data_IF_874583712033
#
_entry.id   IF_874583712033
#
_cell.length_a   1.000
_cell.length_b   1.000
_cell.length_c   1.000
_cell.angle_alpha   90.00
_cell.angle_beta   90.00
_cell.angle_gamma   90.00
#
_symmetry.space_group_name_H-M   'P 1'
#
loop_
_entity.id
_entity.type
_entity.pdbx_description
1 polymer ?
#
# COMPACT_ATOMS: atom_id res chain seq x y z
N UNK A 1 29.28 26.92 -14.47
CA UNK A 1 29.18 27.74 -13.14
C UNK A 1 27.82 27.62 -12.24
N UNK A 2 28.20 27.27 -11.00
CA UNK A 2 26.76 26.91 -10.53
C UNK A 2 26.90 28.49 -9.76
N UNK A 3 25.43 29.13 -9.66
CA UNK A 3 25.17 29.81 -8.51
C UNK A 3 24.87 29.71 -7.38
N UNK A 4 25.29 30.52 -6.48
CA UNK A 4 25.48 30.06 -5.35
C UNK A 4 24.01 31.12 -4.66
N UNK A 5 23.24 30.71 -3.57
CA UNK A 5 22.50 31.72 -2.63
C UNK A 5 22.70 32.36 -2.00
N UNK A 6 21.77 33.19 -1.60
CA UNK A 6 22.50 34.18 -0.57
C UNK A 6 23.17 34.00 1.02
N UNK A 7 22.11 32.60 1.27
CA UNK A 7 22.77 31.59 2.38
C UNK A 7 24.06 31.06 2.34
N UNK A 8 24.66 30.97 1.61
CA UNK A 8 26.13 30.16 1.19
C UNK A 8 25.58 28.54 0.86
N UNK A 9 24.64 28.16 0.60
CA UNK A 9 24.19 27.36 -0.01
C UNK A 9 24.50 27.09 -1.32
N UNK A 10 24.92 26.05 -1.78
CA UNK A 10 25.05 25.77 -3.37
C UNK A 10 23.85 25.16 -4.01
N UNK A 11 23.33 26.20 -4.70
CA UNK A 11 22.30 26.03 -5.42
C UNK A 11 22.22 24.18 -6.24
N UNK A 12 22.22 23.23 -5.63
CA UNK A 12 22.36 21.88 -6.16
C UNK A 12 20.93 21.94 -7.42
N UNK A 13 19.73 22.67 -7.59
CA UNK A 13 18.50 22.46 -7.60
C UNK A 13 19.05 22.59 -9.56
N UNK A 14 19.63 23.35 -9.62
CA UNK A 14 20.28 23.47 -11.35
C UNK A 14 21.48 22.81 -12.00
N UNK A 15 21.83 21.92 -11.21
CA UNK A 15 23.02 20.68 -11.42
C UNK A 15 22.05 19.33 -11.89
N UNK A 16 21.15 19.12 -11.23
CA UNK A 16 20.79 17.97 -11.23
C UNK A 16 18.73 17.81 -11.50
N UNK A 17 18.26 18.97 -11.94
CA UNK A 17 17.06 18.86 -12.58
C UNK A 17 15.73 18.22 -11.60
N UNK A 18 15.75 17.97 -10.22
CA UNK A 18 15.07 17.29 -9.13
C UNK A 18 13.56 18.64 -9.25
N UNK A 19 11.94 18.04 -9.03
CA UNK A 19 11.24 18.82 -8.77
C UNK A 19 11.11 19.34 -7.46
N UNK A 20 10.86 20.42 -7.43
CA UNK A 20 11.08 21.22 -6.04
C UNK A 20 10.21 20.71 -5.10
N UNK A 21 9.03 19.94 -5.36
CA UNK A 21 8.61 19.16 -4.74
C UNK A 21 9.29 17.92 -3.59
N UNK A 22 10.02 16.99 -4.53
CA UNK A 22 11.20 16.10 -3.91
C UNK A 22 11.92 16.51 -3.24
N UNK A 23 12.45 17.93 -3.45
CA UNK A 23 13.54 18.46 -2.59
C UNK A 23 12.82 19.00 -1.70
N UNK A 24 11.70 19.61 -1.45
CA UNK A 24 11.03 20.09 0.12
C UNK A 24 10.87 18.62 1.02
N UNK A 25 10.28 18.38 0.41
CA UNK A 25 10.05 16.86 1.41
C UNK A 25 11.60 16.12 1.46
N UNK A 26 12.62 16.09 1.02
CA UNK A 26 13.71 15.18 1.45
C UNK A 26 14.25 16.13 2.14
N UNK A 27 14.09 17.91 2.37
CA UNK A 27 14.96 18.49 3.11
C UNK A 27 14.31 18.41 4.09
N UNK A 28 12.84 18.29 4.75
CA UNK A 28 11.93 17.96 5.69
C UNK A 28 12.57 16.78 6.33
N UNK A 29 12.43 15.50 5.53
CA UNK A 29 13.05 14.37 5.99
C UNK A 29 14.63 14.77 6.49
N UNK A 30 15.37 15.27 5.75
CA UNK A 30 16.72 15.13 6.38
C UNK A 30 17.34 15.65 8.00
N UNK A 31 16.40 17.03 8.12
CA UNK A 31 16.09 17.92 8.76
C UNK A 31 15.38 17.14 10.18
N UNK A 32 14.66 16.22 9.77
CA UNK A 32 14.08 15.54 11.10
C UNK A 32 15.28 14.81 11.58
N UNK A 33 15.81 14.28 10.57
CA UNK A 33 17.00 13.04 10.92
C UNK A 33 17.77 13.37 11.82
N UNK A 34 18.08 14.75 11.32
CA UNK A 34 19.48 15.77 12.33
C UNK A 34 18.73 15.96 13.59
N UNK A 35 17.56 16.48 13.65
CA UNK A 35 17.31 16.38 14.86
C UNK A 35 17.37 15.30 15.89
N UNK A 36 16.36 14.50 15.37
CA UNK A 36 16.28 12.68 16.32
C UNK A 36 17.90 12.86 16.88
N UNK A 37 18.95 12.43 15.85
CA UNK A 37 20.36 12.51 15.85
C UNK A 37 21.27 13.35 16.78
N UNK A 38 20.65 14.83 16.95
CA UNK A 38 20.90 15.67 18.05
C UNK A 38 19.94 15.17 19.01
N UNK A 39 18.62 14.73 19.20
CA UNK A 39 18.13 14.26 20.62
C UNK A 39 18.32 12.88 21.44
N UNK A 40 18.86 11.84 20.91
CA UNK A 40 19.13 10.62 21.41
C UNK A 40 20.32 10.12 21.55
N UNK A 41 21.32 11.24 21.01
CA UNK A 41 22.60 10.95 20.84
C UNK A 41 23.49 9.97 20.12
N UNK A 42 22.41 9.34 19.59
CA UNK A 42 22.66 7.56 18.85
C UNK A 42 23.77 7.96 17.38
N UNK A 43 24.95 7.10 17.99
CA UNK A 43 25.59 7.09 16.65
C UNK A 43 25.25 6.18 15.83
N UNK A 44 24.40 6.15 15.74
CA UNK A 44 23.23 4.50 14.67
C UNK A 44 23.25 5.70 13.64
N UNK A 45 24.31 5.48 12.05
CA UNK A 45 23.93 6.94 11.49
C UNK A 45 22.61 6.28 10.74
N UNK A 46 21.49 7.29 10.29
CA UNK A 46 20.65 6.77 9.26
C UNK A 46 21.14 7.84 8.38
N UNK A 47 21.43 6.88 7.02
CA UNK A 47 21.89 7.85 6.23
C UNK A 47 20.86 8.61 5.66
N UNK A 48 21.29 10.24 5.21
CA UNK A 48 20.29 10.89 4.27
C UNK A 48 19.82 10.96 3.22
N UNK A 49 19.34 11.36 2.54
CA UNK A 49 18.81 10.90 1.62
C UNK A 49 19.66 12.11 0.69
N UNK A 50 20.78 11.65 -0.13
CA UNK A 50 21.66 12.44 -1.12
C UNK A 50 21.16 13.04 -2.43
N UNK A 51 21.98 13.93 -2.74
CA UNK A 51 21.70 13.74 -4.52
C UNK A 51 21.01 13.02 -4.90
N UNK A 52 22.02 12.16 -5.70
CA UNK A 52 21.53 10.88 -6.54
C UNK A 52 20.58 10.42 -5.90
N UNK A 53 19.84 10.45 -4.98
CA UNK A 53 19.19 9.45 -4.42
C UNK A 53 17.63 10.38 -4.50
N UNK A 54 17.88 11.68 -4.57
CA UNK A 54 16.52 12.79 -4.77
C UNK A 54 16.31 12.56 -6.44
N UNK A 55 17.32 12.60 -7.23
CA UNK A 55 17.12 12.38 -8.60
C UNK A 55 16.76 10.55 -9.03
N UNK A 56 16.99 10.10 -7.96
CA UNK A 56 16.12 8.63 -8.29
C UNK A 56 14.63 8.43 -8.02
N UNK A 57 14.55 9.40 -6.81
CA UNK A 57 13.49 9.70 -6.44
C UNK A 57 12.27 10.46 -7.83
N UNK A 58 12.92 11.14 -8.35
CA UNK A 58 12.20 11.89 -8.90
C UNK A 58 11.53 11.54 -10.33
N UNK A 59 12.72 10.68 -10.65
CA UNK A 59 12.37 9.24 -12.05
C UNK A 59 12.09 8.30 -11.61
N UNK A 60 11.64 7.82 -10.46
CA UNK A 60 11.13 6.81 -10.05
C UNK A 60 9.73 7.13 -10.10
N UNK A 61 8.75 8.34 -9.69
CA UNK A 61 8.08 9.12 -9.84
C UNK A 61 7.36 9.02 -10.50
N UNK A 62 7.92 10.25 -11.63
CA UNK A 62 8.02 10.28 -12.93
C UNK A 62 7.37 9.10 -13.89
N UNK A 63 7.89 8.15 -13.85
CA UNK A 63 7.95 6.53 -14.59
C UNK A 63 8.03 5.31 -13.91
N UNK A 64 7.58 5.53 -12.85
CA UNK A 64 7.57 3.73 -12.19
C UNK A 64 8.52 2.65 -12.26
N UNK A 65 9.53 2.91 -13.07
CA UNK A 65 10.75 2.26 -13.72
C UNK A 65 11.96 2.23 -12.88
N UNK A 66 12.17 1.50 -11.52
CA UNK A 66 13.49 1.14 -10.78
C UNK A 66 14.94 1.40 -11.53
N UNK A 67 14.31 0.88 -12.92
CA UNK A 67 16.32 0.73 -14.32
C UNK A 67 16.40 2.04 -14.24
N UNK A 68 15.56 2.73 -14.88
CA UNK A 68 15.40 3.87 -15.56
C UNK A 68 15.87 4.76 -14.24
N UNK A 69 15.18 4.66 -13.32
CA UNK A 69 15.58 5.70 -12.06
C UNK A 69 17.22 5.84 -11.93
N UNK A 70 17.72 4.72 -11.42
CA UNK A 70 18.77 3.86 -11.19
C UNK A 70 19.94 4.46 -12.33
N UNK A 71 19.81 4.23 -14.02
CA UNK A 71 20.42 4.84 -14.44
C UNK A 71 20.89 6.08 -14.76
N UNK A 72 20.01 6.88 -14.40
CA UNK A 72 19.47 8.52 -14.55
C UNK A 72 20.28 9.05 -13.19
N UNK A 73 19.72 8.32 -12.11
CA UNK A 73 20.59 8.82 -10.92
C UNK A 73 21.90 8.26 -11.10
N UNK A 74 22.69 7.20 -11.02
CA UNK A 74 24.01 6.76 -10.95
C UNK A 74 25.16 6.36 -12.34
N UNK A 75 24.39 6.76 -13.71
CA UNK A 75 25.16 7.24 -14.14
C UNK A 75 26.10 5.93 -14.57
N UNK A 76 27.16 6.48 -14.92
CA UNK A 76 28.51 5.56 -15.41
C UNK A 76 28.74 4.04 -14.32
N UNK A 77 28.22 4.11 -13.19
CA UNK A 77 28.31 3.47 -11.97
C UNK A 77 27.60 2.28 -12.68
N UNK A 78 26.57 2.53 -13.45
CA UNK A 78 25.49 1.17 -13.96
C UNK A 78 26.04 0.36 -14.83
N UNK A 79 26.79 -0.83 -14.52
CA UNK A 79 27.35 -1.70 -15.11
C UNK A 79 26.36 -2.35 -16.14
N UNK A 80 25.33 -2.74 -15.83
CA UNK A 80 23.98 -3.16 -17.07
C UNK A 80 23.00 -3.53 -15.98
N UNK A 81 21.87 -3.83 -16.93
CA UNK A 81 20.54 -3.85 -16.69
C UNK A 81 20.52 -4.67 -15.58
N UNK A 82 20.70 -5.80 -15.16
CA UNK A 82 20.69 -6.43 -13.78
C UNK A 82 21.44 -5.77 -12.71
N UNK A 83 22.16 -4.97 -12.82
CA UNK A 83 23.17 -3.92 -11.91
C UNK A 83 21.86 -2.98 -11.87
N UNK A 84 21.84 -2.11 -12.63
CA UNK A 84 20.44 -1.24 -12.35
C UNK A 84 19.14 -1.68 -11.43
N UNK A 85 18.53 -3.05 -11.88
CA UNK A 85 17.64 -3.43 -11.34
C UNK A 85 18.25 -3.20 -9.56
N UNK A 86 19.22 -4.09 -9.39
CA UNK A 86 19.64 -4.47 -7.66
C UNK A 86 20.13 -3.03 -7.45
N UNK A 87 20.56 -1.91 -7.59
CA UNK A 87 20.46 -0.67 -7.49
C UNK A 87 19.21 -0.28 -6.75
N UNK A 88 17.76 -0.07 -7.66
CA UNK A 88 16.99 0.20 -7.53
C UNK A 88 16.21 -0.47 -6.55
N UNK A 89 16.14 -1.75 -6.70
CA UNK A 89 16.01 -2.62 -5.47
C UNK A 89 16.04 -2.42 -3.78
N UNK A 90 17.62 -2.01 -3.56
CA UNK A 90 18.48 -1.63 -2.84
C UNK A 90 17.81 -0.20 -2.33
N UNK A 91 16.98 0.74 -3.40
CA UNK A 91 16.96 1.78 -2.79
C UNK A 91 15.07 1.81 -2.14
N UNK A 92 14.65 1.02 -3.27
CA UNK A 92 13.55 0.43 -2.04
C UNK A 92 13.48 0.25 -0.78
N UNK A 93 14.28 -1.23 -0.65
CA UNK A 93 14.72 -1.11 0.44
C UNK A 93 14.90 -0.43 1.69
N UNK A 94 15.05 1.52 1.13
CA UNK A 94 15.94 2.27 2.62
C UNK A 94 14.79 2.79 2.94
N UNK A 95 14.05 2.86 3.96
CA UNK A 95 13.02 3.32 4.81
C UNK A 95 12.78 4.92 4.49
N UNK A 96 14.23 5.77 4.24
CA UNK A 96 13.90 6.98 4.56
C UNK A 96 13.59 6.96 3.22
N UNK A 97 14.03 6.13 1.93
CA UNK A 97 13.40 6.76 0.34
C UNK A 97 11.84 6.32 0.09
N UNK A 98 11.38 5.19 0.94
CA UNK A 98 10.67 4.96 1.11
C UNK A 98 9.29 5.77 1.94
N UNK A 99 9.63 6.44 2.90
CA UNK A 99 8.98 7.20 3.67
C UNK A 99 8.97 8.75 2.64
N UNK A 100 9.80 9.21 2.18
CA UNK A 100 9.79 10.08 1.19
C UNK A 100 9.23 10.07 -0.25
N UNK A 101 9.00 9.00 -0.48
CA UNK A 101 7.95 8.49 -1.80
C UNK A 101 6.57 8.51 -1.58
N UNK A 102 6.36 7.93 -0.14
CA UNK A 102 4.88 7.70 0.49
C UNK A 102 4.56 9.34 0.73
N UNK A 103 5.62 10.14 1.29
CA UNK A 103 5.05 11.40 1.25
C UNK A 103 4.59 13.11 0.54
N UNK A 104 5.77 12.43 -0.83
CA UNK A 104 5.39 12.74 -2.03
C UNK A 104 4.25 12.31 -2.75
N UNK A 105 3.58 11.01 -2.54
CA UNK A 105 2.81 10.38 -3.27
C UNK A 105 1.21 11.11 -2.32
N UNK A 106 1.59 11.39 -1.05
CA UNK A 106 0.54 12.04 -0.27
C UNK A 106 0.53 13.29 -0.53
N UNK A 107 1.72 14.79 -0.71
CA UNK A 107 1.47 15.81 -0.85
C UNK A 107 1.20 16.16 -2.80
N UNK A 108 1.78 15.36 -3.39
CA UNK A 108 1.65 15.35 -5.08
C UNK A 108 0.89 14.82 -5.28
N UNK A 109 -0.29 14.96 -5.48
CA UNK A 109 -1.35 14.92 -6.27
C UNK A 109 -1.17 13.75 -7.40
N UNK A 110 -1.03 12.81 -6.89
CA UNK A 110 -1.01 11.41 -7.72
C UNK A 110 -1.98 10.82 -7.84
N UNK A 111 -3.29 11.70 -8.50
CA UNK A 111 -4.79 11.15 -8.36
C UNK A 111 -4.62 9.79 -8.95
N UNK A 112 -5.50 8.96 -8.51
CA UNK A 112 -6.06 8.39 -8.44
C UNK A 112 -5.88 7.37 -10.09
N UNK A 113 -6.21 8.34 -11.07
CA UNK A 113 -6.52 8.18 -12.23
C UNK A 113 -5.16 8.25 -12.93
N UNK A 114 -4.50 8.71 -12.81
CA UNK A 114 -2.59 8.42 -12.91
C UNK A 114 -2.14 7.13 -12.70
N UNK A 115 -2.74 6.67 -11.26
CA UNK A 115 -2.19 5.42 -10.77
C UNK A 115 -2.60 4.44 -11.47
N UNK A 116 -4.24 4.52 -12.08
CA UNK A 116 -4.81 3.68 -13.08
C UNK A 116 -4.88 3.80 -14.65
N UNK A 117 -4.03 4.67 -15.17
CA UNK A 117 -3.73 5.01 -16.13
C UNK A 117 -2.51 4.02 -16.28
N UNK A 118 -1.24 4.52 -15.25
CA UNK A 118 -0.17 3.61 -15.34
C UNK A 118 -0.54 1.83 -15.16
N UNK A 119 -1.67 1.74 -14.71
CA UNK A 119 -1.86 0.19 -14.57
C UNK A 119 -2.03 -0.32 -15.72
N UNK A 120 -2.92 0.54 -16.32
CA UNK A 120 -3.44 0.30 -17.68
C UNK A 120 -2.24 -0.05 -18.52
N UNK A 121 -1.10 0.99 -18.78
CA UNK A 121 0.18 0.42 -19.83
C UNK A 121 0.73 -1.35 -19.29
N UNK A 122 0.44 -1.24 -17.75
CA UNK A 122 0.60 -2.77 -17.54
C UNK A 122 -0.08 -3.67 -17.95
N UNK A 123 -1.77 -3.50 -17.75
CA UNK A 123 -2.57 -4.72 -18.27
C UNK A 123 -2.56 -4.61 -20.17
N UNK A 124 -2.09 -3.32 -20.69
CA UNK A 124 -2.61 -3.80 -22.31
C UNK A 124 -1.12 -3.84 -22.69
N UNK A 125 0.39 -3.26 -22.26
CA UNK A 125 1.32 -3.39 -23.06
C UNK A 125 2.50 -3.93 -22.53
N UNK A 126 2.46 -4.77 -21.42
CA UNK A 126 3.12 -5.95 -21.55
C UNK A 126 2.62 -7.39 -21.82
N UNK A 127 4.01 -7.67 -21.82
CA UNK A 127 3.80 -9.26 -22.66
C UNK A 127 4.03 -10.67 -21.54
N UNK A 128 4.20 -10.10 -20.09
CA UNK A 128 4.08 -11.37 -19.32
C UNK A 128 2.55 -11.18 -18.25
N UNK A 129 1.69 -12.40 -18.63
CA UNK A 129 0.79 -12.37 -18.16
C UNK A 129 0.55 -12.36 -16.63
N UNK A 130 1.63 -12.51 -15.93
CA UNK A 130 2.02 -12.79 -14.85
C UNK A 130 1.90 -11.17 -13.88
N UNK A 131 2.29 -10.02 -14.54
CA UNK A 131 2.47 -8.76 -14.61
C UNK A 131 1.23 -8.30 -14.92
N UNK A 132 0.31 -8.64 -16.00
CA UNK A 132 -0.76 -8.20 -16.03
C UNK A 132 -1.92 -8.31 -14.97
N UNK A 133 -1.64 -9.84 -14.57
CA UNK A 133 -2.86 -10.23 -13.51
C UNK A 133 -2.28 -9.35 -12.19
N UNK A 134 -1.43 -9.19 -11.70
CA UNK A 134 -1.37 -8.24 -10.59
C UNK A 134 -1.72 -6.61 -11.19
N UNK A 135 -1.61 -6.12 -12.20
CA UNK A 135 -2.28 -5.31 -12.81
C UNK A 135 -3.34 -4.65 -12.25
N UNK A 136 -4.17 -5.79 -12.97
CA UNK A 136 -5.67 -5.48 -12.56
C UNK A 136 -6.31 -6.09 -11.58
N UNK A 137 -5.39 -6.87 -10.56
CA UNK A 137 -5.55 -7.36 -8.90
C UNK A 137 -5.73 -5.49 -8.64
N UNK A 138 -4.56 -4.99 -8.52
CA UNK A 138 -4.02 -3.68 -8.18
C UNK A 138 -5.12 -2.56 -8.85
N UNK A 139 -5.25 -2.86 -9.69
CA UNK A 139 -7.00 -1.58 -10.15
C UNK A 139 -7.95 -1.88 -9.55
N UNK A 140 -7.98 -3.06 -9.69
CA UNK A 140 -9.64 -3.41 -8.96
C UNK A 140 -9.75 -2.95 -7.04
N UNK A 141 -8.23 -3.15 -6.90
CA UNK A 141 -7.92 -2.85 -5.19
C UNK A 141 -8.52 -1.61 -5.43
N UNK A 142 -8.00 -0.54 -6.20
CA UNK A 142 -7.88 0.76 -6.15
C UNK A 142 -9.06 1.52 -6.51
N UNK A 143 -9.81 0.56 -7.33
CA UNK A 143 -11.58 0.95 -7.80
C UNK A 143 -12.64 0.96 -6.57
N UNK A 144 -11.92 0.14 -5.90
CA UNK A 144 -12.85 -0.50 -4.19
C UNK A 144 -13.77 -1.83 -5.03
N UNK A 145 -14.02 -2.33 -6.07
CA UNK A 145 -14.55 -3.38 -6.36
C UNK A 145 -13.98 -4.76 -6.18
N UNK A 146 -12.85 -4.70 -5.41
CA UNK A 146 -12.25 -6.28 -4.75
C UNK A 146 -12.92 -6.31 -3.08
N UNK A 147 -13.99 -7.14 -3.43
CA UNK A 147 -14.10 -8.27 -2.37
C UNK A 147 -13.49 -9.36 -2.01
N UNK A 148 -12.87 -9.17 -1.09
CA UNK A 148 -11.98 -10.22 -0.29
C UNK A 148 -12.51 -11.66 0.23
N UNK A 149 -12.56 -12.77 -0.74
CA UNK A 149 -12.81 -13.69 -0.55
C UNK A 149 -12.69 -14.15 0.99
N UNK A 150 -14.07 -14.29 1.63
CA UNK A 150 -13.61 -14.14 2.96
C UNK A 150 -13.59 -15.66 3.24
N UNK A 151 -12.11 -16.20 3.26
CA UNK A 151 -11.92 -17.46 3.87
C UNK A 151 -12.23 -17.76 5.17
N UNK A 152 -13.68 -18.33 5.71
CA UNK A 152 -14.66 -18.26 6.78
C UNK A 152 -13.33 -20.04 7.21
N UNK A 153 -12.42 -19.79 8.15
CA UNK A 153 -11.47 -21.10 8.90
C UNK A 153 -12.83 -21.33 9.63
N UNK A 154 -13.47 -22.29 9.36
CA UNK A 154 -14.45 -22.87 10.14
C UNK A 154 -13.24 -23.96 11.48
N UNK A 155 -13.01 -23.49 12.67
CA UNK A 155 -12.08 -24.48 13.42
C UNK A 155 -13.28 -25.01 14.08
N UNK A 156 -13.69 -26.66 13.32
CA UNK A 156 -14.83 -27.24 14.41
C UNK A 156 -13.97 -28.13 15.57
N UNK A 157 -14.27 -27.73 16.85
CA UNK A 157 -13.46 -28.37 17.30
C UNK A 157 -13.96 -29.54 17.65
N UNK A 158 -13.11 -30.81 17.41
CA UNK A 158 -13.42 -32.44 17.77
C UNK A 158 -12.98 -33.34 16.35
N UNK A 159 -12.03 -32.59 15.62
CA UNK A 159 -11.98 -33.59 14.48
C UNK A 159 -10.59 -34.01 14.60
N UNK A 160 -9.99 -34.61 15.40
CA UNK A 160 -8.62 -35.24 15.50
C UNK A 160 -8.80 -36.58 15.05
N UNK A 161 -9.17 -36.78 14.18
CA UNK A 161 -9.12 -38.42 13.51
C UNK A 161 -8.97 -38.01 12.03
N UNK A 162 -8.62 -39.38 11.28
CA UNK A 162 -8.37 -39.44 9.62
C UNK A 162 -9.42 -38.96 9.34
N UNK A 163 -10.60 -38.45 8.99
CA UNK A 163 -12.32 -38.62 8.61
C UNK A 163 -12.03 -38.50 6.96
N UNK A 164 -12.05 -39.08 6.63
CA UNK A 164 -12.53 -39.19 5.02
C UNK A 164 -13.32 -38.29 4.34
N UNK A 165 -13.15 -37.56 3.06
CA UNK A 165 -14.33 -37.00 2.24
C UNK A 165 -15.92 -37.02 2.76
N UNK A 166 -16.21 -37.91 2.42
CA UNK A 166 -17.88 -38.30 2.59
C UNK A 166 -18.11 -38.46 3.89
N UNK A 167 -17.52 -38.99 4.98
CA UNK A 167 -17.93 -38.62 6.51
C UNK A 167 -17.99 -36.95 6.90
N UNK A 168 -16.87 -36.32 6.13
CA UNK A 168 -17.23 -34.61 6.80
C UNK A 168 -18.52 -34.36 5.94
N UNK A 169 -18.90 -34.26 4.51
CA UNK A 169 -20.38 -34.49 4.13
C UNK A 169 -21.59 -34.69 4.89
N UNK A 170 -21.34 -35.55 5.20
CA UNK A 170 -22.32 -36.45 6.95
C UNK A 170 -22.53 -35.24 7.76
N UNK A 171 -21.29 -35.50 8.02
CA UNK A 171 -21.30 -34.13 9.98
C UNK A 171 -21.95 -32.65 8.93
N UNK A 172 -21.00 -32.21 7.99
CA UNK A 172 -21.72 -31.00 7.85
C UNK A 172 -23.47 -31.04 7.62
N UNK A 173 -23.95 -31.93 6.73
CA UNK A 173 -25.25 -32.04 6.54
C UNK A 173 -26.06 -31.80 8.11
N UNK A 174 -25.77 -33.59 8.83
CA UNK A 174 -26.19 -33.07 10.21
C UNK A 174 -26.23 -31.74 11.02
N UNK A 175 -25.56 -31.47 11.14
CA UNK A 175 -25.35 -29.65 11.74
C UNK A 175 -25.91 -28.98 10.88
N UNK A 176 -26.68 -29.00 9.65
CA UNK A 176 -26.96 -28.12 8.92
C UNK A 176 -28.70 -28.58 8.88
N UNK A 177 -29.11 -29.60 8.98
CA UNK A 177 -30.58 -30.23 9.61
C UNK A 177 -31.01 -29.97 11.01
N UNK A 178 -30.01 -30.00 12.03
CA UNK A 178 -30.43 -29.41 13.28
C UNK A 178 -30.39 -28.42 14.00
N UNK A 179 -30.10 -27.72 13.22
CA UNK A 179 -30.08 -25.80 12.85
C UNK A 179 -31.31 -25.23 12.59
N UNK A 180 -32.36 -26.13 11.50
CA UNK A 180 -33.22 -25.68 11.20
C UNK A 180 -34.59 -25.95 11.93
N UNK A 181 -34.86 -26.47 12.97
CA UNK A 181 -36.07 -27.18 13.64
C UNK A 181 -36.00 -26.49 15.21
N UNK A 182 -35.08 -25.73 15.76
CA UNK A 182 -35.02 -25.21 17.22
C UNK A 182 -35.27 -23.60 17.21
N UNK A 183 -35.37 -23.18 16.00
CA UNK A 183 -35.43 -21.53 15.80
C UNK A 183 -36.82 -21.07 15.10
N UNK A 184 -37.47 -21.55 14.83
CA UNK A 184 -38.81 -21.25 14.34
C UNK A 184 -39.97 -20.64 15.50
N UNK A 185 -40.25 -21.50 16.30
CA UNK A 185 -41.10 -21.31 17.60
C UNK A 185 -40.86 -19.93 18.55
N UNK A 186 -39.46 -19.80 18.95
CA UNK A 186 -39.37 -18.53 19.63
C UNK A 186 -39.41 -16.91 18.88
N UNK A 187 -39.74 -16.99 16.87
CA UNK A 187 -39.90 -15.60 16.81
C UNK A 187 -41.22 -15.27 16.55
N UNK A 188 -42.29 -16.20 16.35
CA UNK A 188 -43.17 -15.81 16.23
C UNK A 188 -44.09 -15.67 18.21
N UNK A 189 -43.44 -15.74 19.02
CA UNK A 189 -44.26 -15.40 20.15
C UNK A 189 -43.08 -14.15 20.64
N UNK A 190 -42.38 -13.49 20.37
CA UNK A 190 -41.54 -12.21 20.18
C UNK A 190 -41.97 -11.46 19.54
N UNK A 191 -43.37 -11.55 18.53
CA UNK A 191 -43.89 -11.15 17.66
C UNK A 191 -45.33 -10.58 18.01
N UNK A 192 -45.62 -11.17 18.96
CA UNK A 192 -46.75 -10.66 19.14
C UNK A 192 -47.08 -9.93 20.53
N UNK A 193 -46.27 -9.69 20.65
CA UNK A 193 -45.96 -9.03 22.19
C UNK A 193 -45.73 -7.76 22.01
N UNK A 194 -45.59 -6.97 20.58
CA UNK A 194 -45.07 -5.47 20.17
C UNK A 194 -46.36 -4.65 19.63
N UNK A 195 -47.26 -5.17 19.71
CA UNK A 195 -48.62 -4.29 18.86
C UNK A 195 -49.32 -3.70 20.46
N UNK A 196 -49.47 -3.49 21.31
CA UNK A 196 -49.91 -3.79 23.04
C UNK A 196 -49.89 -2.35 23.59
N UNK A 197 -48.75 -1.73 23.79
CA UNK A 197 -48.50 -0.57 24.22
C UNK A 197 -48.18 0.59 23.40
N UNK A 198 -49.26 1.63 22.97
CA UNK A 198 -48.95 3.05 22.90
C UNK A 198 -50.30 3.46 22.29
N UNK A 199 -51.37 3.87 23.45
CA UNK A 199 -51.80 4.77 23.27
C UNK A 199 -52.13 5.37 24.60
N UNK A 200 -50.97 6.32 24.99
CA UNK A 200 -51.16 7.31 26.13
C UNK A 200 -52.09 8.30 25.79
N UNK A 201 -53.12 8.03 26.80
CA UNK A 201 -54.34 9.52 26.88
C UNK A 201 -53.75 10.26 26.89
N UNK A 202 -54.90 11.68 26.16
CA UNK A 202 -55.22 12.95 25.88
C UNK A 202 -55.90 13.47 26.96
N UNK A 203 -56.09 14.20 28.15
CA UNK A 203 -56.92 14.59 28.89
C UNK A 203 -57.60 15.75 28.30
N UNK A 204 -59.08 15.85 28.66
CA UNK A 204 -59.97 16.75 29.16
C UNK A 204 -60.97 16.41 29.53
#
# INVERSE_FOLDING_TARGET
MTKKKPDGSQDLTSKYQVSPQVWEVVLKINNRLKYIKKKTGTNKWIGEIGPEEMIWIDVFLKTGNIRQASYTAFEERVKSKYHARNIGKAKLEKPMIQTAITQLLQEGSYEDSKLLNKLSEVIYEDSNPANILKGLDMAFKLKGSYAPDKKITANIPGIAGSVTPDELQDTITQYLEEGDEQHEEDILDRIALKDGQDSGGIEL
#
